data_IF_451427510931
#
_entry.id   IF_451427510931
#
_cell.length_a   1.000
_cell.length_b   1.000
_cell.length_c   1.000
_cell.angle_alpha   90.00
_cell.angle_beta   90.00
_cell.angle_gamma   90.00
#
_symmetry.space_group_name_H-M   'P 1'
#
loop_
_entity.id
_entity.type
_entity.pdbx_description
1 polymer ?
#
# COMPACT_ATOMS: atom_id res chain seq x y z
N UNK A 1 -135.17 -70.91 -6.83
CA UNK A 1 -134.09 -70.00 -7.53
C UNK A 1 -134.30 -68.65 -6.67
N UNK A 2 -133.83 -68.33 -6.11
CA UNK A 2 -133.32 -66.91 -5.03
C UNK A 2 -133.36 -65.83 -5.60
N UNK A 3 -134.54 -65.42 -5.68
CA UNK A 3 -134.81 -63.53 -5.71
C UNK A 3 -134.48 -62.95 -4.31
N UNK A 4 -133.37 -62.83 -4.03
CA UNK A 4 -132.85 -61.81 -2.93
C UNK A 4 -133.70 -60.60 -3.89
N UNK A 5 -134.48 -60.12 -3.11
CA UNK A 5 -135.67 -58.85 -2.68
C UNK A 5 -134.31 -57.82 -2.41
N UNK A 6 -133.76 -56.99 -3.57
CA UNK A 6 -133.40 -55.83 -3.37
C UNK A 6 -133.66 -54.78 -2.43
N UNK A 7 -133.55 -54.63 -1.55
CA UNK A 7 -134.23 -53.79 -0.88
C UNK A 7 -133.52 -52.83 -0.74
N UNK A 8 -134.35 -51.32 -0.98
CA UNK A 8 -134.13 -49.89 -1.83
C UNK A 8 -133.52 -49.30 -0.56
N UNK A 9 -131.87 -48.91 -0.48
CA UNK A 9 -131.68 -48.18 1.01
C UNK A 9 -132.70 -46.99 1.11
N UNK A 10 -132.92 -47.00 2.22
CA UNK A 10 -133.57 -45.83 2.91
C UNK A 10 -132.84 -44.70 2.76
N UNK A 11 -133.77 -43.89 2.10
CA UNK A 11 -132.64 -42.71 1.00
C UNK A 11 -132.00 -41.87 2.52
N UNK A 12 -132.66 -42.01 3.97
CA UNK A 12 -132.16 -41.44 4.85
C UNK A 12 -130.74 -41.73 4.92
N UNK A 13 -130.61 -43.32 4.88
CA UNK A 13 -128.88 -44.02 5.06
C UNK A 13 -128.20 -43.87 4.01
N UNK A 14 -128.45 -43.65 2.84
CA UNK A 14 -127.64 -43.35 1.84
C UNK A 14 -127.05 -41.78 1.73
N UNK A 15 -128.13 -40.51 2.42
CA UNK A 15 -127.65 -39.20 2.91
C UNK A 15 -126.64 -39.35 4.11
N UNK A 16 -127.08 -39.82 4.96
CA UNK A 16 -126.15 -40.14 5.95
C UNK A 16 -124.64 -40.38 5.57
N UNK A 17 -124.32 -41.79 4.95
CA UNK A 17 -122.94 -42.02 4.57
C UNK A 17 -122.27 -41.66 3.51
N UNK A 18 -123.15 -40.69 2.55
CA UNK A 18 -122.57 -39.50 1.84
C UNK A 18 -122.00 -38.34 3.26
N UNK A 19 -122.67 -37.93 3.62
CA UNK A 19 -122.75 -37.21 4.64
C UNK A 19 -121.28 -37.49 5.69
N UNK A 20 -121.33 -38.83 5.99
CA UNK A 20 -119.92 -39.09 6.82
C UNK A 20 -119.10 -39.47 5.53
N UNK A 21 -119.31 -40.11 4.46
CA UNK A 21 -117.90 -40.15 3.84
C UNK A 21 -117.25 -38.43 3.24
N UNK A 22 -118.21 -37.82 3.18
CA UNK A 22 -118.32 -36.70 2.94
C UNK A 22 -117.14 -35.47 4.43
N UNK A 23 -117.75 -35.64 5.58
CA UNK A 23 -117.23 -35.62 6.79
C UNK A 23 -115.67 -36.29 7.00
N UNK A 24 -115.42 -37.30 6.67
CA UNK A 24 -114.25 -38.17 6.85
C UNK A 24 -113.36 -37.70 5.86
N UNK A 25 -113.92 -37.75 4.56
CA UNK A 25 -112.78 -37.03 3.41
C UNK A 25 -112.45 -35.61 3.99
N UNK A 26 -113.35 -34.82 4.53
CA UNK A 26 -112.70 -33.04 4.56
C UNK A 26 -111.78 -33.69 5.83
N UNK A 27 -112.28 -34.10 6.62
CA UNK A 27 -111.36 -34.71 7.99
C UNK A 27 -109.34 -35.07 7.23
N UNK A 28 -109.99 -35.95 6.46
CA UNK A 28 -108.31 -36.69 5.68
C UNK A 28 -108.02 -35.07 5.13
N UNK A 29 -108.40 -34.63 4.02
CA UNK A 29 -107.88 -33.43 3.35
C UNK A 29 -107.47 -32.65 4.41
N UNK A 30 -108.16 -32.18 5.25
CA UNK A 30 -108.05 -31.23 6.96
C UNK A 30 -105.91 -31.37 7.50
N UNK A 31 -106.28 -33.29 7.71
CA UNK A 31 -104.51 -33.54 8.10
C UNK A 31 -103.66 -33.79 6.97
N UNK A 32 -104.39 -33.88 5.52
CA UNK A 32 -103.29 -33.92 4.82
C UNK A 32 -102.53 -32.10 4.14
N UNK A 33 -103.21 -31.55 4.28
CA UNK A 33 -102.71 -30.07 3.99
C UNK A 33 -102.27 -29.25 5.26
N UNK A 34 -102.54 -29.95 6.74
CA UNK A 34 -101.32 -29.59 8.11
C UNK A 34 -100.21 -30.42 7.66
N UNK A 35 -100.03 -31.77 7.22
CA UNK A 35 -99.06 -32.35 7.04
C UNK A 35 -98.01 -31.62 5.48
N UNK A 36 -98.83 -31.38 5.11
CA UNK A 36 -97.63 -30.75 3.85
C UNK A 36 -97.33 -29.46 4.70
N UNK A 37 -98.07 -28.70 5.13
CA UNK A 37 -98.13 -27.67 5.54
C UNK A 37 -96.50 -27.48 6.58
N UNK A 38 -96.59 -28.64 7.74
CA UNK A 38 -95.29 -28.93 8.95
C UNK A 38 -94.40 -29.89 7.66
N UNK A 39 -94.33 -30.15 6.38
CA UNK A 39 -93.30 -30.45 5.48
C UNK A 39 -92.57 -29.19 4.78
N UNK A 40 -93.22 -28.28 4.05
CA UNK A 40 -92.93 -27.26 3.81
C UNK A 40 -92.01 -26.59 4.95
N UNK A 41 -92.84 -25.87 5.95
CA UNK A 41 -92.35 -25.49 6.96
C UNK A 41 -90.71 -26.14 7.55
N UNK A 42 -90.72 -27.09 7.51
CA UNK A 42 -89.44 -27.68 7.31
C UNK A 42 -88.47 -27.92 6.81
N UNK A 43 -89.15 -27.59 5.50
CA UNK A 43 -87.76 -27.68 4.29
C UNK A 43 -87.36 -26.70 3.99
N UNK A 44 -88.24 -25.70 4.16
CA UNK A 44 -87.98 -23.84 4.19
C UNK A 44 -86.77 -23.45 5.06
N UNK A 45 -86.92 -24.41 6.68
CA UNK A 45 -85.86 -23.94 8.00
C UNK A 45 -84.70 -24.54 7.64
N UNK A 46 -84.93 -26.17 6.72
CA UNK A 46 -83.67 -26.54 6.47
C UNK A 46 -82.98 -25.91 4.88
N UNK A 47 -83.64 -25.45 3.95
CA UNK A 47 -82.66 -24.53 3.40
C UNK A 47 -82.40 -22.94 3.53
N UNK A 48 -82.82 -22.66 4.65
CA UNK A 48 -82.31 -20.98 4.96
C UNK A 48 -81.40 -21.79 5.88
N UNK A 49 -81.38 -22.77 6.42
CA UNK A 49 -79.97 -23.30 7.21
C UNK A 49 -78.74 -23.19 6.36
N UNK A 50 -79.14 -23.79 5.22
CA UNK A 50 -78.21 -24.63 4.18
C UNK A 50 -77.59 -22.98 3.68
N UNK A 51 -78.37 -22.18 3.17
CA UNK A 51 -77.78 -20.81 2.35
C UNK A 51 -77.50 -20.52 3.21
N UNK A 52 -77.56 -20.17 5.42
CA UNK A 52 -76.68 -19.63 5.92
C UNK A 52 -75.19 -20.00 6.22
N UNK A 53 -75.37 -21.39 5.94
CA UNK A 53 -73.94 -22.49 6.04
C UNK A 53 -72.76 -22.16 4.82
N UNK A 54 -73.91 -22.27 3.46
CA UNK A 54 -73.26 -21.55 2.02
C UNK A 54 -72.52 -20.38 2.36
N UNK A 55 -73.36 -18.68 2.81
CA UNK A 55 -72.96 -18.14 3.21
C UNK A 55 -71.77 -17.85 3.71
N UNK A 56 -71.71 -18.77 5.21
CA UNK A 56 -70.42 -18.78 5.82
C UNK A 56 -69.47 -19.56 5.90
N UNK A 57 -69.40 -19.93 4.90
CA UNK A 57 -68.49 -20.84 4.44
C UNK A 57 -67.91 -20.05 3.32
N UNK A 58 -68.05 -19.31 2.26
CA UNK A 58 -68.01 -18.20 1.31
C UNK A 58 -67.30 -17.47 2.26
N UNK A 59 -67.81 -16.53 2.85
CA UNK A 59 -66.82 -15.80 3.73
C UNK A 59 -65.72 -16.04 4.07
N UNK A 60 -65.74 -17.24 4.83
CA UNK A 60 -64.77 -17.96 5.58
C UNK A 60 -63.61 -18.05 4.14
N UNK A 61 -64.08 -18.79 2.96
CA UNK A 61 -63.02 -19.18 1.72
C UNK A 61 -63.03 -17.98 1.48
N UNK A 62 -63.33 -16.13 1.25
CA UNK A 62 -63.08 -14.82 1.03
C UNK A 62 -61.93 -14.55 1.86
N UNK A 63 -61.85 -14.86 3.26
CA UNK A 63 -61.01 -14.24 4.59
C UNK A 63 -59.83 -15.32 3.89
N UNK A 64 -59.60 -16.34 3.84
CA UNK A 64 -58.32 -17.24 3.55
C UNK A 64 -57.79 -16.68 2.40
N UNK A 65 -58.57 -16.42 1.18
CA UNK A 65 -58.04 -16.11 -0.32
C UNK A 65 -57.14 -14.70 0.14
N UNK A 66 -57.83 -13.94 0.61
CA UNK A 66 -57.55 -12.48 1.40
C UNK A 66 -56.33 -12.46 2.47
N UNK A 67 -56.47 -13.38 3.04
CA UNK A 67 -54.74 -13.32 3.35
C UNK A 67 -53.64 -13.93 2.99
N UNK A 68 -54.14 -15.13 2.22
CA UNK A 68 -53.10 -15.37 1.19
C UNK A 68 -52.61 -14.54 0.13
N UNK A 69 -53.86 -13.69 -0.32
CA UNK A 69 -53.32 -12.52 -1.56
C UNK A 69 -52.43 -11.57 -0.63
N UNK A 70 -52.94 -11.18 0.33
CA UNK A 70 -52.05 -10.63 1.41
C UNK A 70 -50.59 -10.65 1.34
N UNK A 71 -50.62 -12.27 1.98
CA UNK A 71 -49.07 -12.40 2.41
C UNK A 71 -48.31 -12.73 1.22
N UNK A 72 -48.98 -13.09 -0.13
CA UNK A 72 -48.20 -13.32 -1.20
C UNK A 72 -47.87 -12.11 -1.96
N UNK A 73 -48.51 -10.68 -1.74
CA UNK A 73 -48.07 -9.36 -1.85
C UNK A 73 -47.11 -9.11 -0.92
N UNK A 74 -46.93 -9.35 0.42
CA UNK A 74 -45.71 -8.96 0.83
C UNK A 74 -44.72 -9.83 0.89
N UNK A 75 -44.40 -10.90 0.28
CA UNK A 75 -43.60 -11.64 -0.35
C UNK A 75 -42.74 -11.49 -1.36
N UNK A 76 -43.85 -10.59 -2.46
CA UNK A 76 -43.51 -10.16 -3.94
C UNK A 76 -42.66 -8.53 -3.48
N UNK A 77 -42.96 -7.92 -2.52
CA UNK A 77 -42.62 -6.59 -2.21
C UNK A 77 -41.22 -6.90 -1.84
N UNK A 78 -41.16 -7.95 -1.06
CA UNK A 78 -39.71 -8.42 -0.22
C UNK A 78 -38.62 -8.94 -0.68
N UNK A 79 -39.35 -9.33 -2.10
CA UNK A 79 -38.04 -10.16 -3.23
C UNK A 79 -37.67 -8.94 -4.23
N UNK A 80 -38.82 -7.93 -4.35
CA UNK A 80 -38.63 -6.44 -5.46
C UNK A 80 -37.47 -5.72 -4.42
N UNK A 81 -37.77 -5.70 -3.37
CA UNK A 81 -36.82 -5.30 -2.14
C UNK A 81 -35.30 -5.97 -2.15
N UNK A 82 -34.97 -6.84 -2.21
CA UNK A 82 -33.77 -7.77 -2.13
C UNK A 82 -33.16 -8.08 -3.55
N UNK A 83 -33.68 -7.37 -5.07
CA UNK A 83 -33.57 -7.27 -6.01
C UNK A 83 -32.75 -6.32 -6.48
N UNK A 84 -33.47 -4.89 -5.22
CA UNK A 84 -33.20 -3.50 -5.74
C UNK A 84 -31.74 -3.63 -4.72
N UNK A 85 -31.60 -4.53 -3.74
CA UNK A 85 -30.19 -4.80 -3.10
C UNK A 85 -29.08 -5.63 -3.61
N UNK A 86 -29.69 -6.31 -4.49
CA UNK A 86 -28.28 -6.79 -5.42
C UNK A 86 -27.97 -6.02 -6.58
N UNK A 87 -28.90 -5.34 -7.42
CA UNK A 87 -28.66 -4.30 -8.08
C UNK A 87 -27.59 -3.50 -7.85
N UNK A 88 -27.54 -2.72 -6.37
CA UNK A 88 -26.96 -1.32 -5.97
C UNK A 88 -25.73 -2.45 -5.49
N UNK A 89 -25.83 -3.66 -5.27
CA UNK A 89 -24.04 -4.19 -4.82
C UNK A 89 -23.63 -4.78 -6.02
N UNK A 90 -24.15 -5.07 -7.28
CA UNK A 90 -23.49 -5.49 -8.52
C UNK A 90 -23.18 -3.90 -8.82
N UNK A 91 -23.78 -2.77 -8.99
CA UNK A 91 -23.11 -1.54 -9.53
C UNK A 91 -21.91 -1.13 -8.70
N UNK A 92 -22.10 -1.70 -7.41
CA UNK A 92 -20.76 -1.18 -6.44
C UNK A 92 -19.93 -2.22 -6.56
N UNK A 93 -19.72 -3.31 -6.91
CA UNK A 93 -19.07 -4.52 -7.73
C UNK A 93 -18.40 -3.80 -9.16
N UNK A 94 -19.10 -3.67 -9.96
CA UNK A 94 -18.35 -2.76 -11.30
C UNK A 94 -17.92 -1.05 -11.07
N UNK A 95 -18.31 -0.20 -9.71
CA UNK A 95 -17.08 0.60 -9.40
C UNK A 95 -16.04 0.07 -8.96
N UNK A 96 -16.18 -1.16 -7.85
CA UNK A 96 -14.56 -1.45 -7.12
C UNK A 96 -14.02 -1.92 -8.68
N UNK A 97 -13.98 -2.91 -9.66
CA UNK A 97 -13.50 -3.21 -11.14
C UNK A 97 -13.19 -1.90 -11.42
N UNK A 98 -13.81 -1.39 -11.91
CA UNK A 98 -13.19 -0.21 -12.20
C UNK A 98 -12.06 0.62 -11.87
N UNK A 99 -12.13 0.82 -10.51
CA UNK A 99 -10.95 1.67 -9.54
C UNK A 99 -9.75 0.74 -9.59
N UNK A 100 -9.95 -0.51 -9.52
CA UNK A 100 -8.93 -1.92 -9.59
C UNK A 100 -8.25 -1.62 -11.07
N UNK A 101 -9.16 -1.90 -12.15
CA UNK A 101 -8.56 -1.25 -13.50
C UNK A 101 -7.42 -0.23 -13.68
N UNK A 102 -7.96 0.90 -13.36
CA UNK A 102 -7.23 2.21 -12.80
C UNK A 102 -5.95 2.28 -12.38
N UNK A 103 -5.92 1.57 -11.30
CA UNK A 103 -5.17 1.62 -10.08
C UNK A 103 -4.16 0.24 -10.69
N UNK A 104 -4.19 -0.95 -11.72
CA UNK A 104 -3.43 -1.48 -12.15
C UNK A 104 -2.73 -0.93 -13.25
N UNK A 105 -3.36 0.22 -14.49
CA UNK A 105 -2.79 1.06 -15.17
C UNK A 105 -1.83 1.90 -14.59
N UNK A 106 -1.86 2.67 -13.86
CA UNK A 106 -1.47 3.87 -13.20
C UNK A 106 -0.15 2.61 -12.24
N UNK A 107 0.05 2.24 -11.78
CA UNK A 107 1.17 1.24 -11.30
C UNK A 107 1.70 0.37 -12.49
N UNK A 108 1.00 0.48 -13.61
CA UNK A 108 1.96 -0.23 -15.34
C UNK A 108 2.61 1.11 -15.43
N UNK A 109 2.47 2.19 -15.60
CA UNK A 109 3.09 3.53 -15.82
C UNK A 109 3.80 3.88 -14.76
N UNK A 110 3.40 4.17 -13.74
CA UNK A 110 5.03 3.82 -13.01
C UNK A 110 6.23 2.84 -12.90
N UNK A 111 5.48 1.76 -13.16
CA UNK A 111 6.16 0.73 -13.44
C UNK A 111 7.58 0.95 -14.70
N UNK A 112 7.50 1.54 -16.09
CA UNK A 112 7.58 1.47 -16.69
C UNK A 112 8.19 3.12 -17.39
N UNK A 113 7.97 3.64 -16.33
CA UNK A 113 8.65 5.36 -15.92
C UNK A 113 9.80 4.88 -14.89
N UNK A 114 9.98 3.88 -13.96
CA UNK A 114 10.73 3.95 -13.03
C UNK A 114 11.78 2.73 -14.25
N UNK A 115 11.11 2.11 -14.58
CA UNK A 115 12.17 0.84 -15.64
C UNK A 115 13.09 1.73 -16.73
N UNK A 116 12.59 3.37 -17.14
CA UNK A 116 13.47 3.93 -18.06
C UNK A 116 14.15 4.75 -17.48
N UNK A 117 14.09 5.03 -15.85
CA UNK A 117 14.62 5.65 -15.20
C UNK A 117 16.18 4.70 -14.74
N UNK A 118 15.59 3.42 -14.77
CA UNK A 118 16.63 2.13 -14.23
C UNK A 118 18.08 2.57 -15.33
N UNK A 119 17.07 2.22 -16.80
CA UNK A 119 17.89 2.02 -17.93
C UNK A 119 19.41 2.96 -18.14
N UNK A 120 18.52 4.75 -18.04
CA UNK A 120 19.16 5.73 -18.09
C UNK A 120 20.02 5.78 -17.21
N UNK A 121 20.09 5.43 -15.58
CA UNK A 121 20.85 5.30 -14.73
C UNK A 121 22.33 4.12 -14.75
N UNK A 122 21.72 3.26 -15.86
CA UNK A 122 22.14 1.98 -15.71
C UNK A 122 23.38 2.64 -17.15
N UNK A 123 22.93 2.87 -18.52
CA UNK A 123 23.53 3.46 -19.19
C UNK A 123 24.96 4.78 -18.62
N UNK A 124 24.11 5.79 -18.07
CA UNK A 124 25.05 6.97 -17.28
C UNK A 124 26.32 6.06 -16.39
N UNK A 125 25.92 4.99 -16.01
CA UNK A 125 27.17 4.01 -14.94
C UNK A 125 28.02 3.25 -15.81
N UNK A 126 27.65 2.70 -17.10
CA UNK A 126 28.44 2.14 -17.94
C UNK A 126 29.61 3.24 -18.96
N UNK A 127 28.90 4.33 -19.32
CA UNK A 127 29.79 5.46 -19.47
C UNK A 127 30.57 5.70 -18.69
N UNK A 128 30.65 6.00 -17.48
CA UNK A 128 31.51 6.44 -16.29
C UNK A 128 32.33 5.50 -15.98
N UNK A 129 31.82 3.94 -16.05
CA UNK A 129 32.74 2.78 -16.29
C UNK A 129 33.76 2.97 -17.09
N UNK A 130 33.04 3.04 -18.52
CA UNK A 130 34.42 2.85 -20.18
C UNK A 130 35.06 4.21 -19.83
N UNK A 131 35.03 5.74 -19.58
CA UNK A 131 35.77 6.58 -18.72
C UNK A 131 36.83 6.35 -17.90
N UNK A 132 36.49 5.97 -17.13
CA UNK A 132 37.29 5.70 -15.73
C UNK A 132 38.10 4.71 -16.29
N UNK A 133 38.00 3.67 -16.97
CA UNK A 133 38.34 2.66 -17.14
C UNK A 133 39.57 2.79 -18.75
N UNK A 134 39.53 3.65 -19.31
CA UNK A 134 40.42 4.82 -20.21
C UNK A 134 41.71 5.50 -19.38
N UNK A 135 40.82 6.60 -18.61
CA UNK A 135 41.39 7.39 -17.77
C UNK A 135 42.64 7.07 -16.77
N UNK A 136 42.11 5.79 -15.63
CA UNK A 136 42.93 5.20 -14.72
C UNK A 136 44.53 4.87 -15.25
N UNK A 137 44.02 4.25 -16.44
CA UNK A 137 45.80 3.62 -17.22
C UNK A 137 46.44 4.41 -17.80
N UNK A 138 45.95 5.61 -18.28
CA UNK A 138 46.31 6.63 -18.94
C UNK A 138 47.43 7.55 -18.02
N UNK A 139 46.85 7.65 -16.77
CA UNK A 139 47.39 8.34 -15.86
C UNK A 139 48.19 7.76 -15.24
N UNK A 140 48.00 6.34 -15.04
CA UNK A 140 49.22 5.73 -14.40
C UNK A 140 50.27 5.42 -15.58
N UNK A 141 50.41 5.64 -16.67
CA UNK A 141 51.29 5.54 -17.84
C UNK A 141 52.28 6.73 -17.43
N UNK A 142 51.34 7.70 -17.27
CA UNK A 142 52.29 9.02 -17.44
C UNK A 142 52.88 9.20 -15.81
N UNK A 143 52.48 8.83 -15.01
CA UNK A 143 53.38 8.87 -13.58
C UNK A 143 54.29 7.87 -13.85
N UNK A 144 54.22 6.71 -14.11
CA UNK A 144 55.67 6.32 -14.71
C UNK A 144 56.33 6.96 -15.32
N UNK A 145 56.16 7.39 -16.63
CA UNK A 145 57.01 7.62 -17.46
C UNK A 145 57.86 8.98 -16.56
N UNK A 146 56.96 10.15 -16.12
CA UNK A 146 57.56 10.93 -15.19
C UNK A 146 58.47 10.81 -14.02
N UNK A 147 58.16 9.54 -13.35
CA UNK A 147 59.14 8.60 -12.33
C UNK A 147 60.21 8.42 -12.90
N UNK A 148 60.78 7.73 -14.28
CA UNK A 148 61.15 7.45 -15.07
C UNK A 148 62.06 8.25 -15.42
N UNK A 149 61.79 9.60 -15.87
CA UNK A 149 62.29 11.05 -16.07
C UNK A 149 62.90 11.51 -14.53
N UNK A 150 62.63 11.48 -13.74
CA UNK A 150 63.18 11.70 -12.26
C UNK A 150 64.16 10.84 -11.94
N UNK A 151 64.35 9.30 -12.44
CA UNK A 151 65.33 9.19 -12.07
C UNK A 151 66.17 9.01 -12.88
N UNK A 152 65.91 9.33 -14.03
CA UNK A 152 67.19 9.67 -14.88
C UNK A 152 68.08 10.97 -14.68
N UNK A 153 67.09 12.22 -14.19
CA UNK A 153 67.60 13.39 -13.84
C UNK A 153 68.48 13.36 -12.52
N UNK A 154 67.81 12.33 -11.35
CA UNK A 154 69.00 12.04 -10.46
C UNK A 154 70.38 11.57 -10.45
N UNK A 155 70.10 10.60 -12.05
CA UNK A 155 71.79 9.83 -12.18
C UNK A 155 72.11 10.91 -12.93
N UNK A 156 71.98 11.76 -13.91
CA UNK A 156 72.82 13.33 -14.26
C UNK A 156 73.05 13.72 -12.99
N UNK A 157 72.65 14.16 -12.32
CA UNK A 157 72.91 15.12 -10.91
C UNK A 157 74.06 14.12 -10.32
N UNK A 158 73.81 13.19 -10.41
CA UNK A 158 74.73 11.95 -9.16
C UNK A 158 76.32 12.42 -10.40
N UNK A 159 75.95 12.22 -11.45
CA UNK A 159 77.35 12.06 -12.52
C UNK A 159 77.98 13.56 -12.35
N UNK A 160 76.83 14.81 -12.65
CA UNK A 160 77.46 16.24 -12.90
C UNK A 160 77.87 16.56 -11.45
N UNK A 161 77.58 15.48 -9.99
CA UNK A 161 78.15 15.98 -9.25
C UNK A 161 79.42 15.19 -8.71
N UNK A 162 79.92 14.15 -9.12
CA UNK A 162 80.66 13.58 -9.11
C UNK A 162 81.71 14.41 -10.17
N UNK A 163 81.30 14.97 -10.95
CA UNK A 163 82.03 15.78 -11.82
C UNK A 163 82.92 16.93 -11.58
N UNK A 164 81.95 17.80 -10.65
CA UNK A 164 81.80 19.14 -9.57
C UNK A 164 83.06 18.57 -8.91
N UNK A 165 83.03 17.41 -8.44
CA UNK A 165 84.30 17.01 -6.89
C UNK A 165 85.65 16.49 -7.41
N UNK A 166 85.64 16.32 -9.12
CA UNK A 166 86.65 15.64 -9.70
C UNK A 166 87.43 16.88 -10.28
N UNK A 167 86.82 17.68 -10.99
CA UNK A 167 87.55 19.49 -11.19
C UNK A 167 87.50 20.10 -10.13
N UNK A 168 86.91 20.09 -9.25
CA UNK A 168 87.60 20.53 -7.54
C UNK A 168 88.66 20.67 -7.20
N UNK A 169 89.06 19.15 -7.45
CA UNK A 169 89.91 18.43 -7.05
C UNK A 169 90.96 18.31 -7.82
N UNK A 170 90.80 18.50 -8.97
CA UNK A 170 91.92 19.45 -10.16
C UNK A 170 92.83 20.39 -9.54
N UNK A 171 91.18 21.67 -9.54
CA UNK A 171 91.31 22.99 -8.98
C UNK A 171 92.24 23.18 -7.59
N UNK A 172 91.78 22.14 -6.97
CA UNK A 172 92.93 22.39 -5.61
C UNK A 172 94.86 22.14 -5.48
N UNK A 173 94.42 20.88 -6.82
CA UNK A 173 96.46 20.50 -7.21
C UNK A 173 96.76 21.24 -7.65
N UNK A 174 96.05 22.28 -8.69
CA UNK A 174 97.01 23.13 -9.41
C UNK A 174 96.82 24.32 -8.36
N UNK A 175 96.21 24.42 -7.53
CA UNK A 175 96.30 25.78 -6.32
C UNK A 175 97.63 25.44 -5.79
N UNK A 176 97.55 24.45 -5.56
CA UNK A 176 99.17 23.55 -4.34
C UNK A 176 99.65 23.25 -5.48
N UNK A 177 100.27 23.36 -6.75
CA UNK A 177 101.26 23.38 -7.76
C UNK A 177 101.52 25.28 -7.78
N UNK A 178 100.58 25.95 -7.59
CA UNK A 178 100.62 27.43 -7.88
C UNK A 178 101.19 28.13 -6.61
N UNK A 179 100.89 27.76 -5.53
CA UNK A 179 101.32 27.70 -4.21
C UNK A 179 103.04 27.37 -3.50
N UNK A 180 103.26 26.31 -4.64
CA UNK A 180 104.71 25.67 -4.61
C UNK A 180 105.68 26.32 -5.60
N UNK A 181 105.15 26.95 -6.90
CA UNK A 181 105.71 27.81 -7.86
C UNK A 181 106.03 28.88 -7.41
N UNK A 182 104.81 29.94 -6.44
CA UNK A 182 104.90 31.21 -6.06
C UNK A 182 106.26 31.08 -4.81
N UNK A 183 106.24 30.10 -4.01
CA UNK A 183 107.47 30.43 -3.07
C UNK A 183 109.24 30.06 -3.73
N UNK A 184 108.71 30.33 -5.10
CA UNK A 184 110.39 30.03 -5.82
C UNK A 184 110.61 31.34 -7.11
N UNK A 185 109.56 32.35 -6.81
CA UNK A 185 110.08 33.13 -7.98
C UNK A 185 109.69 34.83 -7.80
N UNK A 186 111.02 35.58 -7.83
CA UNK A 186 110.72 36.78 -7.60
C UNK A 186 109.30 37.84 -8.80
N UNK A 187 109.18 38.93 -7.45
CA UNK A 187 107.86 39.95 -8.16
C UNK A 187 108.21 39.86 -9.54
N UNK A 188 106.71 39.97 -10.14
CA UNK A 188 107.05 39.78 -11.57
C UNK A 188 106.33 41.24 -12.03
N UNK A 189 107.00 42.13 -13.26
CA UNK A 189 106.91 43.48 -13.34
C UNK A 189 105.41 43.41 -13.66
N UNK A 190 105.08 44.88 -12.79
CA UNK A 190 104.06 45.44 -12.52
C UNK A 190 103.07 45.29 -14.35
N UNK A 191 104.04 45.77 -15.50
CA UNK A 191 103.26 45.89 -17.05
C UNK A 191 102.97 44.74 -17.03
N UNK A 192 103.18 43.12 -17.17
CA UNK A 192 103.06 41.68 -16.67
C UNK A 192 101.50 41.38 -16.20
N UNK A 193 101.38 42.30 -15.38
CA UNK A 193 100.59 41.84 -14.06
C UNK A 193 99.43 42.35 -14.95
N UNK A 194 99.74 43.66 -15.46
CA UNK A 194 98.34 44.67 -16.28
C UNK A 194 98.15 44.47 -17.35
N UNK A 195 98.76 43.43 -18.03
CA UNK A 195 98.73 42.45 -19.49
C UNK A 195 97.81 41.44 -19.34
N UNK A 196 97.95 41.02 -18.21
CA UNK A 196 96.70 39.32 -17.72
C UNK A 196 95.66 40.28 -17.12
N UNK A 197 95.62 41.15 -16.36
CA UNK A 197 94.19 41.79 -15.93
C UNK A 197 93.69 41.57 -17.27
N UNK A 198 94.36 42.95 -17.87
CA UNK A 198 93.10 42.99 -19.32
C UNK A 198 92.97 42.27 -20.60
N UNK A 199 93.94 41.03 -20.08
CA UNK A 199 93.30 39.64 -21.10
C UNK A 199 91.69 39.07 -20.49
N UNK A 200 92.41 39.04 -18.83
CA UNK A 200 91.40 38.33 -17.75
C UNK A 200 90.26 38.90 -18.02
N UNK A 201 89.98 40.59 -18.01
CA UNK A 201 88.72 41.42 -18.40
C UNK A 201 88.52 41.06 -19.86
N UNK A 202 89.08 41.14 -20.80
CA UNK A 202 88.71 40.57 -22.01
C UNK A 202 87.87 39.48 -22.44
N UNK A 203 88.63 38.49 -21.56
CA UNK A 203 87.54 36.95 -21.41
C UNK A 203 86.42 37.24 -21.11
N UNK A 204 86.27 38.01 -19.85
CA UNK A 204 85.10 38.13 -18.70
C UNK A 204 84.21 38.66 -19.46
N UNK A 205 84.64 40.32 -20.53
CA UNK A 205 83.40 40.22 -21.47
C UNK A 205 83.53 39.96 -22.47
N UNK A 206 84.03 38.63 -23.08
CA UNK A 206 83.61 37.65 -23.96
C UNK A 206 82.97 36.52 -23.38
N UNK A 207 83.32 36.11 -22.21
CA UNK A 207 82.10 35.25 -21.82
C UNK A 207 80.64 35.94 -21.71
N UNK A 208 80.64 36.77 -20.83
CA UNK A 208 79.23 37.74 -20.69
C UNK A 208 78.44 37.92 -22.00
N UNK A 209 79.41 38.11 -23.07
CA UNK A 209 78.64 38.13 -24.54
C UNK A 209 78.45 36.79 -24.99
N UNK A 210 78.47 35.67 -24.46
CA UNK A 210 78.31 34.39 -24.75
C UNK A 210 77.02 34.21 -23.99
N UNK A 211 77.09 34.08 -22.46
CA UNK A 211 75.97 34.34 -21.60
C UNK A 211 74.50 35.03 -22.24
N UNK A 212 74.82 35.90 -23.24
CA UNK A 212 74.04 36.75 -23.55
C UNK A 212 73.51 36.49 -25.26
N UNK A 213 74.40 35.98 -25.56
CA UNK A 213 73.95 34.71 -26.97
C UNK A 213 73.35 33.82 -26.76
N UNK A 214 72.72 33.45 -25.39
CA UNK A 214 71.98 32.16 -25.12
C UNK A 214 70.78 32.46 -25.32
N UNK A 215 69.77 33.41 -25.92
CA UNK A 215 68.71 33.32 -25.75
C UNK A 215 67.54 32.19 -25.40
N UNK A 216 66.88 32.23 -24.55
CA UNK A 216 66.12 30.75 -23.98
C UNK A 216 65.04 30.41 -25.62
N UNK A 217 64.90 29.22 -25.62
CA UNK A 217 64.03 28.45 -26.24
C UNK A 217 62.67 28.93 -25.94
N UNK A 218 62.12 29.61 -27.30
CA UNK A 218 60.94 30.15 -27.05
C UNK A 218 59.43 29.06 -26.70
N UNK A 219 58.52 29.15 -25.29
CA UNK A 219 57.87 28.47 -25.15
C UNK A 219 56.47 29.74 -25.78
N UNK A 220 56.27 29.13 -27.42
CA UNK A 220 55.49 29.99 -27.55
C UNK A 220 54.37 28.75 -28.22
N UNK A 221 53.25 28.37 -27.74
CA UNK A 221 52.09 28.55 -27.97
C UNK A 221 51.03 28.23 -27.06
N UNK A 222 50.20 28.98 -27.03
CA UNK A 222 48.66 28.85 -26.62
C UNK A 222 48.10 29.52 -25.11
N UNK A 223 48.21 30.35 -24.52
CA UNK A 223 47.03 31.30 -23.41
C UNK A 223 45.98 31.75 -24.05
N UNK A 224 44.69 31.16 -24.98
CA UNK A 224 44.07 32.33 -24.88
C UNK A 224 42.42 31.16 -24.10
N UNK A 225 41.81 32.01 -23.51
CA UNK A 225 40.41 31.78 -22.66
C UNK A 225 40.09 30.62 -22.48
N UNK A 226 39.60 30.47 -21.00
CA UNK A 226 38.17 30.95 -20.43
C UNK A 226 38.67 30.72 -19.25
N UNK A 227 38.82 31.93 -18.31
CA UNK A 227 38.17 32.43 -17.18
C UNK A 227 37.44 31.43 -16.11
N UNK A 228 37.76 31.39 -14.77
CA UNK A 228 36.50 31.50 -13.89
C UNK A 228 36.26 30.08 -12.88
N UNK A 229 36.87 30.46 -11.42
CA UNK A 229 36.11 30.41 -10.00
C UNK A 229 36.20 28.86 -9.44
N UNK A 230 37.16 28.41 -9.23
CA UNK A 230 36.71 27.79 -7.98
C UNK A 230 37.49 27.74 -6.33
N UNK A 231 35.88 28.68 -5.76
CA UNK A 231 36.61 28.80 -4.32
C UNK A 231 36.80 27.63 -3.45
N UNK A 232 37.41 27.36 -2.28
CA UNK A 232 37.34 26.38 -1.52
C UNK A 232 35.73 26.10 -0.79
N UNK A 233 35.39 25.36 0.25
CA UNK A 233 36.23 25.17 0.86
C UNK A 233 36.04 23.33 1.13
N UNK A 234 36.59 22.93 1.76
CA UNK A 234 36.99 21.78 2.53
C UNK A 234 35.76 20.39 2.57
N UNK A 235 36.31 19.70 2.74
CA UNK A 235 35.53 17.66 3.24
C UNK A 235 36.58 17.20 3.61
N UNK A 236 37.22 17.34 4.59
CA UNK A 236 37.35 16.04 5.42
C UNK A 236 36.28 14.61 5.77
N UNK A 237 36.86 13.47 5.24
CA UNK A 237 35.94 12.44 5.43
C UNK A 237 35.75 11.65 6.33
N UNK A 238 34.88 10.81 6.81
CA UNK A 238 34.93 9.60 7.30
C UNK A 238 34.38 10.00 9.02
N UNK A 239 33.44 9.22 9.24
CA UNK A 239 33.06 8.58 10.41
C UNK A 239 31.72 7.57 9.88
N UNK A 240 32.03 6.36 10.29
CA UNK A 240 31.83 4.93 10.19
C UNK A 240 30.04 5.11 10.49
N UNK A 241 29.62 3.54 10.05
CA UNK A 241 27.86 4.04 10.62
C UNK A 241 28.06 1.93 9.90
N UNK A 242 28.08 1.13 9.39
CA UNK A 242 27.65 0.10 9.41
C UNK A 242 26.32 -0.32 10.35
N UNK A 243 25.27 -0.52 9.65
CA UNK A 243 24.45 -1.45 9.69
C UNK A 243 23.30 -1.69 8.70
N UNK A 244 22.38 -3.10 9.05
CA UNK A 244 21.53 -3.54 7.95
C UNK A 244 20.35 -3.17 7.61
N UNK A 245 19.51 -2.55 6.28
CA UNK A 245 18.01 -2.74 6.58
C UNK A 245 17.44 -4.21 6.30
N UNK A 246 16.29 -4.56 6.75
CA UNK A 246 15.88 -5.65 6.76
C UNK A 246 14.24 -5.66 6.05
N UNK A 247 14.82 -6.97 4.90
CA UNK A 247 13.41 -7.09 3.89
C UNK A 247 12.07 -6.29 3.99
N UNK A 248 11.02 -5.69 3.30
CA UNK A 248 9.79 -5.41 3.41
C UNK A 248 9.06 -6.94 2.87
N UNK A 249 8.29 -7.91 2.82
CA UNK A 249 7.67 -8.64 2.73
C UNK A 249 6.76 -8.13 1.78
N UNK A 250 6.46 -8.21 1.00
CA UNK A 250 5.37 -7.82 0.07
C UNK A 250 4.18 -8.38 0.55
N UNK A 251 2.65 -8.53 0.16
CA UNK A 251 1.65 -9.04 0.56
C UNK A 251 1.18 -9.94 -0.08
N UNK A 252 1.44 -11.53 0.19
CA UNK A 252 0.95 -12.37 -0.46
C UNK A 252 1.04 -13.68 0.38
N UNK A 253 -0.05 -13.73 0.76
CA UNK A 253 -0.97 -15.30 0.95
C UNK A 253 0.04 -16.24 2.18
N UNK A 254 -0.32 -16.31 3.21
CA UNK A 254 -0.61 -17.60 3.91
C UNK A 254 -1.70 -17.54 5.10
N UNK A 255 -2.78 -17.89 5.20
CA UNK A 255 -3.66 -18.09 6.53
C UNK A 255 -3.25 -18.79 7.56
N UNK A 256 -2.23 -18.06 8.46
CA UNK A 256 -2.24 -19.14 9.51
C UNK A 256 -3.04 -18.98 10.53
N UNK A 257 -3.49 -19.96 10.95
CA UNK A 257 -4.98 -19.64 12.07
C UNK A 257 -4.65 -19.50 13.63
N UNK A 258 -2.94 -19.61 13.66
CA UNK A 258 -2.96 -18.79 14.98
C UNK A 258 -1.75 -17.67 14.61
N UNK A 259 -2.59 -16.73 14.38
CA UNK A 259 -1.74 -15.07 14.36
C UNK A 259 -1.82 -14.81 15.96
N UNK A 260 -0.17 -15.37 16.07
CA UNK A 260 0.12 -14.63 17.77
C UNK A 260 -0.05 -13.11 17.86
N UNK A 261 -0.83 -12.45 18.85
CA UNK A 261 -0.72 -11.05 18.72
C UNK A 261 0.25 -10.56 19.21
N UNK A 262 1.12 -11.27 19.95
CA UNK A 262 2.43 -10.31 20.82
C UNK A 262 3.26 -10.28 19.57
N UNK A 263 3.25 -11.29 18.12
CA UNK A 263 4.25 -11.04 17.04
C UNK A 263 3.78 -9.95 16.49
N UNK A 264 2.46 -9.48 16.42
CA UNK A 264 1.70 -8.46 16.01
C UNK A 264 2.05 -7.54 16.68
N UNK A 265 1.73 -6.88 18.04
CA UNK A 265 2.45 -5.97 18.83
C UNK A 265 3.79 -5.62 18.39
N UNK A 266 4.63 -6.63 18.70
CA UNK A 266 5.89 -6.15 18.35
C UNK A 266 6.41 -5.49 16.86
N UNK A 267 5.48 -6.08 15.91
CA UNK A 267 5.85 -4.72 14.68
C UNK A 267 5.58 -3.56 14.74
N UNK A 268 3.80 -3.46 15.52
CA UNK A 268 3.80 -2.21 15.42
C UNK A 268 4.42 -1.11 16.61
N UNK A 269 4.20 -2.09 17.72
CA UNK A 269 5.73 -1.60 19.01
C UNK A 269 6.91 -1.03 18.04
N UNK A 270 7.83 -1.57 17.13
CA UNK A 270 8.85 -1.08 16.39
C UNK A 270 8.85 0.02 15.14
N UNK A 271 7.54 0.15 14.77
CA UNK A 271 7.10 0.69 13.85
C UNK A 271 6.21 1.99 14.09
N UNK A 272 6.06 1.96 15.59
CA UNK A 272 6.14 3.48 16.39
C UNK A 272 7.34 3.67 16.52
N UNK A 273 7.85 3.06 17.27
CA UNK A 273 9.46 3.76 17.58
C UNK A 273 10.14 4.63 16.50
N UNK A 274 10.14 3.79 15.11
CA UNK A 274 10.65 4.33 14.01
C UNK A 274 10.49 5.24 13.33
N UNK A 275 9.12 5.19 13.54
CA UNK A 275 8.45 6.51 12.77
C UNK A 275 6.65 6.64 13.37
N UNK A 276 6.97 7.80 14.35
CA UNK A 276 5.95 8.22 15.23
C UNK A 276 4.81 8.53 14.07
N UNK A 277 3.57 8.19 14.51
CA UNK A 277 2.33 8.53 13.08
C UNK A 277 1.68 9.56 13.98
N UNK A 278 1.26 10.22 12.91
CA UNK A 278 1.14 11.99 13.08
C UNK A 278 -0.56 11.90 13.62
N UNK A 279 -1.12 10.50 14.17
CA UNK A 279 -2.70 10.46 14.45
C UNK A 279 -2.17 9.07 15.24
N UNK A 280 -2.31 9.14 16.73
CA UNK A 280 -2.20 7.30 17.23
C UNK A 280 -3.82 6.80 16.86
N UNK A 281 -4.61 7.66 17.04
CA UNK A 281 -5.84 6.78 16.45
C UNK A 281 -5.95 6.18 15.57
N UNK A 282 -5.79 6.90 13.92
CA UNK A 282 -5.01 6.10 13.04
C UNK A 282 -4.42 4.71 13.03
N UNK A 283 -3.23 4.62 13.90
CA UNK A 283 -2.51 3.86 14.09
C UNK A 283 -2.80 2.68 15.42
N UNK A 284 -3.60 2.55 16.09
CA UNK A 284 -4.44 1.99 16.48
C UNK A 284 -5.11 1.12 15.77
N UNK A 285 -6.24 1.75 14.92
CA UNK A 285 -7.21 1.43 14.12
C UNK A 285 -6.19 0.62 13.01
N UNK A 286 -5.06 1.03 12.44
CA UNK A 286 -4.21 -0.11 11.59
C UNK A 286 -4.03 -1.01 12.56
N UNK A 287 -3.44 -1.18 13.73
CA UNK A 287 -3.28 -2.26 14.40
C UNK A 287 -4.29 -3.51 14.39
N UNK A 288 -5.55 -2.68 14.97
CA UNK A 288 -6.97 -3.47 14.92
C UNK A 288 -7.39 -4.10 13.34
N UNK A 289 -7.06 -3.63 12.22
CA UNK A 289 -7.57 -3.96 11.32
C UNK A 289 -6.51 -4.89 10.35
N UNK A 290 -5.36 -5.26 11.48
CA UNK A 290 -4.05 -6.09 11.45
C UNK A 290 -4.75 -7.44 12.15
N UNK A 291 -5.25 -7.27 12.31
CA UNK A 291 -6.11 -8.67 12.95
C UNK A 291 -6.30 -9.55 12.37
N UNK A 292 -6.36 -10.78 11.95
CA UNK A 292 -6.59 -11.31 10.53
C UNK A 292 -8.83 -12.15 11.61
N UNK A 293 -8.10 -12.83 12.80
CA UNK A 293 -9.13 -13.23 13.09
C UNK A 293 -10.24 -11.96 13.94
N UNK A 294 -11.48 -11.94 13.33
CA UNK A 294 -12.46 -11.62 13.56
C UNK A 294 -13.12 -11.37 15.01
N UNK A 295 -12.92 -12.88 15.36
CA UNK A 295 -13.83 -13.07 17.12
C UNK A 295 -12.64 -12.69 18.03
N UNK A 296 -11.13 -12.43 17.21
CA UNK A 296 -10.45 -11.68 18.47
C UNK A 296 -10.00 -10.43 18.46
N UNK A 297 -10.42 -9.65 17.23
CA UNK A 297 -10.53 -8.60 17.29
C UNK A 297 -11.58 -8.09 17.43
N UNK A 298 -12.92 -8.31 17.92
CA UNK A 298 -13.97 -8.11 18.12
C UNK A 298 -13.68 -8.22 19.62
N UNK A 299 -13.43 -9.56 20.05
CA UNK A 299 -13.00 -9.60 21.62
C UNK A 299 -12.37 -7.93 22.26
N UNK A 300 -10.70 -7.98 21.92
CA UNK A 300 -9.75 -6.84 21.67
C UNK A 300 -10.92 -5.38 22.04
N UNK A 301 -11.33 -5.19 21.21
CA UNK A 301 -12.33 -4.08 20.83
C UNK A 301 -13.25 -3.87 21.87
N UNK A 302 -14.12 -4.65 22.14
CA UNK A 302 -15.12 -5.21 23.46
C UNK A 302 -14.36 -4.58 24.93
N UNK A 303 -13.57 -5.59 25.12
CA UNK A 303 -12.30 -5.21 26.20
C UNK A 303 -11.53 -3.49 25.92
N UNK A 304 -11.24 -3.66 25.30
CA UNK A 304 -11.15 -2.16 25.37
C UNK A 304 -12.03 -1.27 25.92
N UNK A 305 -13.18 -1.07 25.29
CA UNK A 305 -14.61 -0.75 25.59
C UNK A 305 -14.53 -0.74 27.12
N UNK A 306 -14.19 -1.75 27.85
CA UNK A 306 -14.19 -1.52 29.53
C UNK A 306 -13.18 -1.24 29.94
N UNK A 307 -11.94 -1.26 29.45
CA UNK A 307 -11.01 -0.78 29.99
C UNK A 307 -10.75 0.68 30.37
N UNK A 308 -11.15 1.03 28.96
CA UNK A 308 -10.73 2.66 28.74
C UNK A 308 -12.06 3.01 28.08
N UNK A 309 -13.24 3.82 29.05
CA UNK A 309 -14.41 3.61 28.73
C UNK A 309 -14.74 5.24 28.04
N UNK A 310 -13.27 6.33 29.02
CA UNK A 310 -13.31 7.71 28.66
C UNK A 310 -12.71 7.31 27.05
N UNK A 311 -12.44 6.68 26.73
CA UNK A 311 -11.40 6.65 25.58
C UNK A 311 -12.31 6.19 24.30
N UNK A 312 -12.86 5.06 24.58
CA UNK A 312 -13.18 4.07 24.02
C UNK A 312 -14.79 3.94 23.97
N UNK A 313 -15.50 4.18 22.97
CA UNK A 313 -17.16 4.15 23.16
C UNK A 313 -17.23 2.98 22.63
N UNK A 314 -18.63 2.28 22.71
CA UNK A 314 -19.23 1.66 22.13
C UNK A 314 -20.29 2.17 21.04
N UNK A 315 -19.91 1.79 20.02
CA UNK A 315 -20.75 2.51 18.89
C UNK A 315 -21.60 1.37 18.41
N UNK A 316 -23.23 2.23 18.50
CA UNK A 316 -24.51 1.30 17.96
C UNK A 316 -24.57 1.48 16.45
N UNK A 317 -23.98 2.46 15.65
CA UNK A 317 -24.37 3.01 14.69
C UNK A 317 -23.36 2.23 13.52
N UNK A 318 -22.18 2.09 14.05
CA UNK A 318 -20.99 1.34 12.84
C UNK A 318 -21.10 0.18 12.52
N UNK A 319 -22.52 -0.51 12.93
CA UNK A 319 -22.59 -1.40 12.15
C UNK A 319 -22.87 -1.82 10.54
N UNK A 320 -23.88 -0.63 10.63
CA UNK A 320 -24.21 -0.39 9.22
C UNK A 320 -23.17 -0.15 8.04
N UNK A 321 -22.37 0.47 8.58
CA UNK A 321 -21.20 1.02 7.55
C UNK A 321 -19.86 0.36 7.51
N UNK A 322 -19.09 -0.57 8.61
CA UNK A 322 -17.84 -0.97 8.93
C UNK A 322 -18.72 -2.29 9.88
N UNK A 323 -18.70 -3.51 9.62
CA UNK A 323 -18.84 -4.74 10.54
C UNK A 323 -17.81 -5.19 11.66
N UNK A 324 -16.44 -4.45 11.17
CA UNK A 324 -15.03 -4.86 11.73
C UNK A 324 -15.00 -3.92 12.92
N UNK A 325 -15.34 -3.38 13.14
CA UNK A 325 -15.05 -1.87 13.92
C UNK A 325 -16.48 -1.57 14.98
N UNK A 326 -16.43 -2.24 15.96
CA UNK A 326 -17.76 -2.34 16.81
C UNK A 326 -17.41 -0.94 17.97
N UNK A 327 -16.17 -0.25 18.01
CA UNK A 327 -16.08 0.94 19.36
C UNK A 327 -15.27 1.90 18.47
N UNK A 328 -15.77 3.05 18.75
CA UNK A 328 -15.29 4.30 18.18
C UNK A 328 -14.23 5.00 19.62
N UNK A 329 -12.93 4.97 18.54
CA UNK A 329 -11.75 5.60 19.58
C UNK A 329 -11.89 7.17 19.59
N UNK A 330 -11.62 7.67 21.17
CA UNK A 330 -11.80 9.06 21.09
C UNK A 330 -10.26 9.29 19.98
N UNK A 331 -10.39 11.02 20.09
CA UNK A 331 -9.03 11.64 19.60
C UNK A 331 -8.04 12.06 20.80
N UNK A 332 -8.09 11.59 22.11
CA UNK A 332 -7.13 11.52 23.35
C UNK A 332 -6.74 10.32 23.54
N UNK A 333 -7.11 9.39 22.72
CA UNK A 333 -6.49 8.01 23.31
C UNK A 333 -4.86 8.01 22.47
N UNK A 334 -4.11 7.78 23.28
CA UNK A 334 -2.67 7.64 22.75
C UNK A 334 -2.51 5.75 22.58
N UNK A 335 -1.00 5.72 21.82
CA UNK A 335 -0.73 5.00 21.81
C UNK A 335 -0.27 3.79 22.91
N UNK A 336 0.24 4.92 24.06
CA UNK A 336 1.22 4.46 25.27
C UNK A 336 -0.27 3.77 26.17
N UNK A 337 -1.63 4.56 26.19
CA UNK A 337 -2.38 4.14 26.86
C UNK A 337 -3.14 3.03 26.26
N UNK A 338 -3.44 2.94 24.93
CA UNK A 338 -4.02 1.48 23.98
C UNK A 338 -3.55 0.16 24.42
N UNK A 339 -1.68 0.52 24.49
CA UNK A 339 -0.81 -0.89 25.21
C UNK A 339 -0.66 -0.99 26.26
N UNK A 340 -0.89 -0.11 27.41
CA UNK A 340 -1.13 -0.55 28.51
C UNK A 340 -2.81 -1.33 28.89
N UNK A 341 -3.49 -0.67 28.08
CA UNK A 341 -4.82 -1.71 28.34
C UNK A 341 -4.71 -3.14 27.16
N UNK A 342 -4.01 -2.93 26.47
CA UNK A 342 -4.30 -4.32 25.65
C UNK A 342 -3.59 -5.62 26.67
N UNK A 343 -2.64 -4.94 27.36
CA UNK A 343 -1.64 -6.05 28.05
C UNK A 343 -2.78 -6.42 29.37
N UNK A 344 -3.91 -6.40 29.58
CA UNK A 344 -4.88 -6.16 30.65
C UNK A 344 -5.88 -6.65 29.81
N UNK A 345 -6.34 -7.63 28.67
CA UNK A 345 -6.80 -7.83 28.48
C UNK A 345 -7.04 -9.18 28.54
N UNK A 346 -7.95 -9.94 29.44
CA UNK A 346 -7.80 -11.35 29.55
C UNK A 346 -8.14 -12.05 28.12
N UNK A 347 -7.12 -13.09 27.95
CA UNK A 347 -6.78 -14.03 26.99
C UNK A 347 -8.27 -14.41 26.97
N UNK A 348 -8.93 -14.81 25.16
CA UNK A 348 -9.93 -15.25 25.24
C UNK A 348 -10.57 -16.56 25.98
N UNK A 349 -11.28 -16.51 26.60
CA UNK A 349 -11.75 -17.80 27.24
C UNK A 349 -12.20 -19.22 26.44
N UNK A 350 -11.28 -20.19 25.86
CA UNK A 350 -11.53 -21.10 25.13
C UNK A 350 -12.44 -22.03 24.90
#
# INVERSE_FOLDING_TARGET
MDVFDTSKPDRFQQSLSSAWASFLSAQHCGREVDALKKALDAHTQQTTVSIANLQREAASRHDLINTAVAECKSQLEQHAARLQDTCALQARLDAVQQDIARGREDASKTITELSRTVDALREKLEQLQSVTALDIPALQEQCRAALERVEFLEGELRELRAEKTASEQRLAALEKQLATGNDNRQELPKATVSFLDEVLARRDELMRLLDSQQLPIPSESSSDTISQLSAQPTVNPAESGSQPQPNHPAPGSSSNPNQDIRSLYLVFRDRYKTSPPKSDTAFIWDFLDSIESPALSKHIQESLAALLPEHVARSRDTRRKNPRRLVMLSKGLTWRRFREALVQIPGPSS
#
